data_IF_408968959291
#
_entry.id   IF_408968959291
#
_cell.length_a   1.000
_cell.length_b   1.000
_cell.length_c   1.000
_cell.angle_alpha   90.00
_cell.angle_beta   90.00
_cell.angle_gamma   90.00
#
_symmetry.space_group_name_H-M   'P 1'
#
loop_
_entity.id
_entity.type
_entity.pdbx_description
1 polymer ?
#
# COMPACT_ATOMS: atom_id res chain seq x y z
N UNK A 1 -6.04 18.74 25.87
CA UNK A 1 -4.86 17.83 25.25
C UNK A 1 -3.45 18.87 24.89
N UNK A 2 -2.65 17.96 25.18
CA UNK A 2 -1.36 18.66 25.34
C UNK A 2 -1.33 19.45 24.15
N UNK A 3 -1.85 19.24 22.72
CA UNK A 3 -1.64 20.00 21.06
C UNK A 3 -1.97 21.31 21.57
N UNK A 4 -3.95 21.08 21.73
CA UNK A 4 -4.19 22.56 21.99
C UNK A 4 -3.65 23.57 22.75
N UNK A 5 -3.01 23.36 24.29
CA UNK A 5 -1.84 24.05 25.14
C UNK A 5 -0.94 24.68 23.77
N UNK A 6 -0.30 23.97 23.11
CA UNK A 6 0.74 24.52 22.40
C UNK A 6 0.43 25.48 21.23
N UNK A 7 -0.47 25.22 20.68
CA UNK A 7 -1.25 26.04 19.31
C UNK A 7 -1.76 28.08 19.97
N UNK A 8 -0.61 28.28 20.35
CA UNK A 8 -1.09 29.57 20.79
C UNK A 8 -0.70 31.04 19.90
N UNK A 9 -0.47 30.13 18.63
CA UNK A 9 0.40 30.99 17.11
C UNK A 9 -1.73 31.50 16.68
N UNK A 10 -1.56 32.90 16.70
CA UNK A 10 -2.46 33.72 15.89
C UNK A 10 -1.98 34.43 14.93
N UNK A 11 -2.61 34.43 13.38
CA UNK A 11 -2.31 34.57 12.60
C UNK A 11 -2.97 36.45 12.68
N UNK A 12 -1.47 37.32 12.34
CA UNK A 12 -1.21 38.57 12.50
C UNK A 12 -2.06 39.60 12.34
N UNK A 13 -2.82 38.98 11.07
CA UNK A 13 -3.84 39.57 10.02
C UNK A 13 -5.42 39.46 10.57
N UNK A 14 -5.32 38.15 11.05
CA UNK A 14 -7.23 37.99 11.37
C UNK A 14 -7.30 37.74 12.46
N UNK A 15 -6.31 37.62 13.57
CA UNK A 15 -6.40 37.06 14.70
C UNK A 15 -6.78 35.89 15.20
N UNK A 16 -6.66 34.76 14.29
CA UNK A 16 -7.76 33.40 13.86
C UNK A 16 -6.42 32.37 14.60
N UNK A 17 -6.72 31.59 15.30
CA UNK A 17 -5.15 30.69 15.27
C UNK A 17 -5.78 29.21 14.60
N UNK A 18 -5.67 29.51 14.11
CA UNK A 18 -5.67 28.84 12.83
C UNK A 18 -4.70 27.31 12.88
N UNK A 19 -3.70 27.11 13.96
CA UNK A 19 -3.95 25.86 13.90
C UNK A 19 -4.45 24.87 14.76
N UNK A 20 -5.47 26.28 16.05
CA UNK A 20 -6.31 25.37 16.88
C UNK A 20 -7.57 25.02 15.95
N UNK A 21 -7.85 25.73 15.33
CA UNK A 21 -9.25 25.57 14.26
C UNK A 21 -8.66 24.33 13.65
N UNK A 22 -7.65 24.38 12.97
CA UNK A 22 -7.65 22.83 12.21
C UNK A 22 -7.50 21.65 13.14
N UNK A 23 -7.15 21.28 14.61
CA UNK A 23 -6.92 20.70 15.48
C UNK A 23 -8.13 19.84 16.21
N UNK A 24 -9.20 21.11 16.39
CA UNK A 24 -10.34 21.18 17.53
C UNK A 24 -10.96 19.48 16.61
N UNK A 25 -11.21 19.43 15.16
CA UNK A 25 -12.20 18.53 14.85
C UNK A 25 -11.05 16.98 14.96
N UNK A 26 -9.77 16.85 15.77
CA UNK A 26 -9.06 15.37 16.06
C UNK A 26 -9.11 15.32 17.45
N UNK A 27 -9.61 16.61 17.84
CA UNK A 27 -9.64 16.48 19.82
C UNK A 27 -10.70 15.46 20.54
N UNK A 28 -10.42 15.40 21.73
CA UNK A 28 -11.48 15.33 22.59
C UNK A 28 -12.91 15.75 22.39
N UNK A 29 -13.72 15.71 21.66
CA UNK A 29 -15.05 16.29 21.77
C UNK A 29 -15.89 16.30 20.32
N UNK A 30 -14.39 16.64 19.36
CA UNK A 30 -14.19 16.82 18.00
C UNK A 30 -14.90 15.47 17.34
N UNK A 31 -14.94 16.04 16.05
CA UNK A 31 -15.76 14.70 15.01
C UNK A 31 -14.54 13.38 14.91
N UNK A 32 -13.84 13.90 15.01
CA UNK A 32 -12.48 12.85 14.55
C UNK A 32 -11.64 12.15 16.44
N UNK A 33 -12.10 12.78 16.94
CA UNK A 33 -11.24 12.97 18.56
C UNK A 33 -11.27 11.57 19.13
N UNK A 34 -12.17 10.38 18.72
CA UNK A 34 -11.95 8.83 18.98
C UNK A 34 -11.13 8.49 18.80
N UNK A 35 -10.77 9.13 17.51
CA UNK A 35 -9.51 8.00 16.77
C UNK A 35 -8.22 8.59 17.01
N UNK A 36 -8.44 9.99 17.26
CA UNK A 36 -7.33 10.49 17.50
C UNK A 36 -6.48 11.15 18.47
N UNK A 37 -7.36 11.01 18.86
CA UNK A 37 -7.07 11.96 20.60
C UNK A 37 -7.13 10.80 22.07
N UNK A 38 -6.67 9.98 21.60
CA UNK A 38 -6.25 9.00 22.39
C UNK A 38 -5.66 8.55 23.46
N UNK A 39 -5.34 8.40 25.19
CA UNK A 39 -4.11 8.70 25.77
C UNK A 39 -3.16 7.37 25.56
N UNK A 40 -3.46 6.48 24.80
CA UNK A 40 -2.58 5.38 24.39
C UNK A 40 -2.84 4.55 22.86
N UNK A 41 -1.55 3.92 22.42
CA UNK A 41 -1.63 4.05 21.24
C UNK A 41 -2.37 2.07 21.17
N UNK A 42 -3.51 1.97 20.39
CA UNK A 42 -3.78 0.42 20.20
C UNK A 42 -2.87 0.02 19.39
N UNK A 43 -2.00 0.21 18.24
CA UNK A 43 -1.41 -0.45 17.37
C UNK A 43 0.13 -1.84 18.14
N UNK A 44 -0.21 -2.60 17.86
CA UNK A 44 0.22 -3.94 18.13
C UNK A 44 1.56 -3.91 18.17
N UNK A 45 2.48 -3.88 18.63
CA UNK A 45 3.76 -4.50 18.54
C UNK A 45 3.75 -6.64 18.55
N UNK A 46 3.24 -6.60 17.39
CA UNK A 46 3.70 -8.08 17.23
C UNK A 46 4.26 -7.98 15.75
N UNK A 47 4.69 -9.75 15.75
CA UNK A 47 5.40 -10.05 14.52
C UNK A 47 4.23 -9.89 13.26
N UNK A 48 3.16 -9.95 13.78
CA UNK A 48 2.24 -10.03 12.68
C UNK A 48 1.22 -9.10 12.57
N UNK A 49 1.10 -8.36 11.71
CA UNK A 49 0.19 -6.90 11.96
C UNK A 49 -0.56 -7.13 10.98
N UNK A 50 -1.90 -6.91 10.79
CA UNK A 50 -2.75 -6.38 9.66
C UNK A 50 -3.41 -5.13 10.02
N UNK A 51 -3.54 -4.84 9.01
CA UNK A 51 -4.04 -3.10 9.25
C UNK A 51 -5.26 -3.29 8.12
N UNK A 52 -6.88 -3.09 8.27
CA UNK A 52 -7.42 -3.29 7.53
C UNK A 52 -8.00 -1.64 7.51
N UNK A 53 -7.62 -1.17 5.96
CA UNK A 53 -7.94 0.05 5.34
C UNK A 53 -9.25 0.59 5.03
N UNK A 54 -10.12 -0.32 4.47
CA UNK A 54 -11.33 -0.31 3.60
C UNK A 54 -11.94 1.15 4.77
N UNK A 55 -12.31 0.87 5.91
CA UNK A 55 -12.87 1.61 7.11
C UNK A 55 -11.99 2.91 6.98
N UNK A 56 -11.00 2.94 7.45
CA UNK A 56 -10.45 4.19 7.21
C UNK A 56 -10.62 5.04 5.98
N UNK A 57 -10.37 3.99 5.06
CA UNK A 57 -10.48 4.99 3.36
C UNK A 57 -12.19 5.52 3.53
N UNK A 58 -13.38 5.19 3.68
CA UNK A 58 -14.38 5.68 3.67
C UNK A 58 -14.72 7.01 4.74
N UNK A 59 -13.88 7.28 5.36
CA UNK A 59 -13.93 8.42 6.04
C UNK A 59 -13.76 9.83 5.78
N UNK A 60 -14.25 11.08 6.31
CA UNK A 60 -13.78 12.34 5.27
C UNK A 60 -12.15 12.37 5.18
N UNK A 61 -11.63 13.16 4.09
CA UNK A 61 -10.29 13.27 3.77
C UNK A 61 -9.37 13.79 4.67
N UNK A 62 -10.25 15.05 5.89
CA UNK A 62 -9.59 15.84 6.84
C UNK A 62 -9.33 14.45 7.56
N UNK A 63 -9.98 13.29 7.86
CA UNK A 63 -9.45 12.26 9.01
C UNK A 63 -8.44 11.24 8.61
N UNK A 64 -8.68 11.01 7.04
CA UNK A 64 -7.88 9.93 6.07
C UNK A 64 -6.23 10.47 6.19
N UNK A 65 -6.38 11.58 5.78
CA UNK A 65 -4.51 12.22 5.83
C UNK A 65 -3.83 12.18 6.37
N UNK A 66 -4.25 12.43 7.95
CA UNK A 66 -3.79 12.36 9.71
C UNK A 66 -2.85 10.81 9.72
N UNK A 67 -4.30 9.85 9.63
CA UNK A 67 -4.53 8.38 10.02
C UNK A 67 -3.18 7.84 9.30
N UNK A 68 -3.67 8.15 7.74
CA UNK A 68 -2.12 7.51 6.86
C UNK A 68 -0.57 8.01 7.63
N UNK A 69 -0.48 9.30 7.23
CA UNK A 69 0.50 9.61 7.83
C UNK A 69 1.24 8.47 9.56
N UNK A 70 0.03 8.62 10.13
CA UNK A 70 0.50 8.25 11.75
C UNK A 70 0.95 6.31 11.78
N UNK A 71 -0.09 5.78 10.64
CA UNK A 71 0.05 4.36 10.43
C UNK A 71 1.48 4.71 9.16
N UNK A 72 2.01 4.96 8.56
CA UNK A 72 3.19 5.01 7.82
C UNK A 72 4.22 5.30 8.88
N UNK A 73 4.08 6.27 9.65
CA UNK A 73 5.42 7.06 10.51
C UNK A 73 5.63 5.43 11.78
N UNK A 74 4.27 5.15 12.25
CA UNK A 74 4.11 3.81 12.87
C UNK A 74 4.84 2.63 12.40
N UNK A 75 5.02 2.42 11.04
CA UNK A 75 5.53 1.44 9.80
C UNK A 75 6.92 1.52 9.91
N UNK A 76 7.21 2.67 9.41
CA UNK A 76 8.57 3.77 9.06
C UNK A 76 9.57 2.91 10.49
N UNK A 77 9.04 3.11 11.83
CA UNK A 77 9.25 3.29 12.84
C UNK A 77 9.94 1.36 13.70
N UNK A 78 9.18 0.64 13.22
CA UNK A 78 9.15 -0.67 13.43
C UNK A 78 10.40 -1.25 12.91
N UNK A 79 10.35 -0.63 11.09
CA UNK A 79 11.90 -1.25 10.57
C UNK A 79 12.86 -0.17 10.41
N UNK A 80 13.13 0.81 10.99
CA UNK A 80 14.03 1.97 11.13
C UNK A 80 14.70 1.30 13.14
N UNK A 81 15.02 0.28 12.82
CA UNK A 81 16.04 -0.38 13.90
C UNK A 81 17.43 0.43 14.04
N UNK A 82 17.84 0.87 15.37
CA UNK A 82 19.43 1.39 15.32
C UNK A 82 20.91 0.67 14.85
N UNK A 83 21.33 1.29 14.45
CA UNK A 83 22.44 0.74 13.98
C UNK A 83 23.19 -0.27 14.92
N UNK A 84 23.16 -1.56 14.59
CA UNK A 84 24.13 -2.23 15.59
C UNK A 84 23.08 -3.54 15.94
N UNK A 85 21.86 -3.05 15.98
CA UNK A 85 20.97 -4.23 16.15
C UNK A 85 20.48 -4.90 14.92
N UNK A 86 20.51 -6.25 15.01
CA UNK A 86 20.29 -7.18 13.52
C UNK A 86 18.77 -6.90 13.03
N UNK A 87 18.46 -6.22 12.29
CA UNK A 87 17.30 -5.95 11.45
C UNK A 87 16.86 -7.01 10.85
N UNK A 88 15.41 -7.71 11.10
CA UNK A 88 14.66 -8.76 11.43
C UNK A 88 14.15 -8.50 9.39
N UNK A 89 13.92 -9.74 9.27
CA UNK A 89 13.73 -9.36 7.63
C UNK A 89 11.54 -9.35 8.16
N UNK A 90 11.12 -8.41 7.20
CA UNK A 90 9.95 -8.11 7.32
C UNK A 90 9.50 -8.44 5.83
N UNK A 91 7.96 -8.86 5.38
CA UNK A 91 7.19 -8.66 4.57
C UNK A 91 6.85 -7.45 4.90
N UNK A 92 6.16 -6.84 4.02
CA UNK A 92 5.04 -5.93 3.91
C UNK A 92 3.85 -6.36 2.60
N UNK A 93 2.94 -6.36 2.93
CA UNK A 93 1.95 -7.07 2.24
C UNK A 93 0.62 -5.69 1.54
N UNK A 94 0.50 -5.18 0.71
CA UNK A 94 -0.52 -4.31 0.25
C UNK A 94 -1.43 -4.95 -0.63
N UNK A 95 -2.47 -5.48 -0.51
CA UNK A 95 -3.94 -6.00 -0.74
C UNK A 95 -4.50 -4.92 -1.10
N UNK A 96 -5.11 -4.84 -2.56
CA UNK A 96 -6.26 -4.25 -3.24
C UNK A 96 -5.56 -2.89 -3.07
N UNK A 97 -3.83 -2.57 -3.41
CA UNK A 97 -3.58 -1.54 -3.21
C UNK A 97 -3.37 -0.22 -4.12
N UNK A 98 -4.23 -0.62 -5.33
CA UNK A 98 -4.82 0.34 -5.90
C UNK A 98 -5.93 1.33 -5.78
N UNK A 99 -6.61 1.13 -4.65
CA UNK A 99 -7.17 1.64 -4.01
C UNK A 99 -7.14 3.07 -3.67
N UNK A 100 -5.72 2.63 -2.83
CA UNK A 100 -5.02 3.45 -2.12
C UNK A 100 -3.96 4.36 -2.95
N UNK A 101 -3.38 4.23 -4.18
CA UNK A 101 -2.82 4.73 -5.29
C UNK A 101 -3.51 6.02 -5.66
N UNK A 102 -4.81 6.62 -5.58
CA UNK A 102 -5.26 7.45 -5.80
C UNK A 102 -5.22 8.90 -4.82
N UNK A 103 -5.08 8.32 -3.47
CA UNK A 103 -4.65 9.27 -2.08
C UNK A 103 -3.44 9.78 -2.81
N UNK A 104 -3.03 10.99 -2.47
CA UNK A 104 -1.40 11.49 -3.06
C UNK A 104 -0.78 11.28 -1.97
N UNK A 105 -1.07 11.04 -0.66
CA UNK A 105 0.00 11.04 0.45
C UNK A 105 0.51 9.45 0.65
N UNK A 106 -0.28 8.51 0.28
CA UNK A 106 -0.39 7.09 0.38
C UNK A 106 0.52 6.86 -0.96
N UNK A 107 0.31 7.69 -2.10
CA UNK A 107 1.40 7.23 -3.15
C UNK A 107 2.37 8.13 -2.98
N UNK A 108 3.09 8.94 -2.40
CA UNK A 108 4.29 9.53 -2.34
C UNK A 108 4.97 8.78 -0.95
N UNK A 109 4.38 8.50 -0.07
CA UNK A 109 4.80 7.36 0.48
C UNK A 109 5.57 6.21 0.31
N UNK A 110 4.96 5.51 -0.51
CA UNK A 110 5.18 4.49 -0.89
C UNK A 110 5.82 4.42 -2.19
N UNK A 111 5.94 5.56 -3.15
CA UNK A 111 6.91 6.03 -3.89
C UNK A 111 8.24 5.86 -2.95
N UNK A 112 8.73 6.59 -2.31
CA UNK A 112 9.16 6.46 -0.91
C UNK A 112 9.82 4.92 -0.71
N UNK A 113 9.16 4.37 -0.53
CA UNK A 113 9.11 2.89 0.61
C UNK A 113 9.69 2.39 -0.69
N UNK A 114 9.02 2.01 -2.06
CA UNK A 114 9.82 1.43 -3.06
C UNK A 114 11.02 1.30 -3.50
N UNK A 115 11.89 2.61 -3.08
CA UNK A 115 13.16 2.60 -3.22
C UNK A 115 14.23 2.35 -2.21
N UNK A 116 13.67 2.51 -0.93
CA UNK A 116 14.19 2.34 0.06
C UNK A 116 13.92 1.10 0.67
N UNK A 117 13.18 0.36 0.98
CA UNK A 117 12.92 -0.72 1.47
C UNK A 117 13.49 -2.15 1.86
N UNK A 118 14.22 -1.95 0.46
CA UNK A 118 15.28 -2.60 0.29
C UNK A 118 16.34 -2.83 1.36
N UNK A 119 16.93 -1.70 1.40
CA UNK A 119 17.79 -1.08 2.54
C UNK A 119 17.85 -1.55 3.88
N UNK A 120 16.68 -1.66 4.36
CA UNK A 120 15.75 -2.10 5.66
C UNK A 120 15.50 -3.41 5.84
N UNK A 121 16.30 -4.39 4.91
CA UNK A 121 15.31 -5.57 4.30
C UNK A 121 13.94 -6.05 4.70
N UNK A 122 12.82 -4.93 4.40
CA UNK A 122 11.55 -5.45 4.05
C UNK A 122 11.15 -5.36 2.30
N UNK A 123 10.60 -6.59 2.48
CA UNK A 123 10.41 -7.43 0.97
C UNK A 123 8.85 -6.40 0.97
N UNK A 124 8.34 -5.41 -0.37
CA UNK A 124 7.44 -5.26 -0.56
C UNK A 124 6.43 -6.39 -1.48
N UNK A 125 5.13 -6.72 -0.90
CA UNK A 125 4.60 -6.91 -1.83
C UNK A 125 3.15 -6.45 -2.24
N UNK A 126 2.91 -6.23 -3.46
CA UNK A 126 2.09 -5.43 -4.27
C UNK A 126 0.64 -6.22 -4.77
N UNK A 127 -0.17 -6.47 -4.01
CA UNK A 127 -0.99 -7.29 -4.66
C UNK A 127 -2.17 -6.41 -5.61
N UNK A 128 -2.87 -6.40 -6.95
CA UNK A 128 -3.80 -5.39 -7.28
C UNK A 128 -4.72 -6.67 -8.70
N UNK A 129 -6.05 -6.63 -8.48
CA UNK A 129 -7.37 -7.31 -9.65
C UNK A 129 -7.18 -6.08 -10.70
N UNK A 130 -7.10 -4.91 -10.56
CA UNK A 130 -7.05 -4.30 -11.72
C UNK A 130 -5.81 -3.46 -12.32
N UNK A 131 -5.08 -4.43 -13.25
CA UNK A 131 -3.61 -3.95 -13.73
C UNK A 131 -3.45 -2.62 -14.67
N UNK A 132 -5.61 -1.97 -14.94
CA UNK A 132 -4.83 -1.01 -16.11
C UNK A 132 -4.99 0.25 -15.17
N UNK A 133 -5.47 0.22 -13.59
CA UNK A 133 -5.77 1.19 -12.64
C UNK A 133 -4.16 1.43 -12.49
N UNK A 134 -3.98 0.12 -11.96
CA UNK A 134 -2.10 0.05 -11.59
C UNK A 134 -1.42 1.01 -12.97
N UNK A 135 -1.98 0.51 -14.19
CA UNK A 135 -0.86 1.21 -15.22
C UNK A 135 -0.97 2.81 -15.43
N UNK A 136 -2.34 3.42 -15.11
CA UNK A 136 -2.45 4.29 -15.21
C UNK A 136 -2.05 5.32 -13.86
N UNK A 137 -2.12 4.57 -12.77
CA UNK A 137 -1.66 5.09 -11.93
C UNK A 137 0.09 6.27 -11.35
N UNK A 138 -0.15 6.93 -10.90
CA UNK A 138 1.24 8.36 -10.40
C UNK A 138 1.92 7.54 -10.34
N UNK A 139 2.04 6.40 -9.91
CA UNK A 139 3.17 4.88 -9.49
C UNK A 139 3.71 4.05 -10.58
N UNK A 140 2.69 3.98 -11.29
CA UNK A 140 2.83 3.35 -12.38
C UNK A 140 4.32 2.95 -12.99
N UNK A 141 5.20 3.80 -13.29
CA UNK A 141 6.57 3.66 -13.79
C UNK A 141 7.31 3.43 -12.51
N UNK A 142 6.92 3.60 -11.01
CA UNK A 142 8.04 3.15 -10.01
C UNK A 142 7.93 1.82 -9.67
N UNK A 143 6.09 1.69 -9.62
CA UNK A 143 6.05 -0.09 -9.86
C UNK A 143 6.69 -1.12 -11.05
N UNK A 144 6.28 -0.47 -12.06
CA UNK A 144 7.13 -1.48 -12.97
C UNK A 144 9.09 -1.38 -13.22
N UNK A 145 9.41 -0.58 -12.56
CA UNK A 145 10.79 -0.25 -12.45
C UNK A 145 11.80 -1.20 -10.81
N UNK A 146 10.33 -0.87 -9.59
CA UNK A 146 10.95 -1.34 -8.61
C UNK A 146 10.75 -2.93 -8.32
N UNK A 147 9.34 -3.11 -8.89
CA UNK A 147 8.67 -4.66 -8.67
C UNK A 147 9.10 -5.66 -9.94
N UNK A 148 10.59 -5.73 -9.62
CA UNK A 148 11.07 -6.55 -10.65
C UNK A 148 10.38 -7.91 -11.07
N UNK A 149 9.82 -8.59 -9.82
CA UNK A 149 9.41 -9.59 -10.01
C UNK A 149 8.07 -9.73 -9.75
N UNK A 150 7.39 -10.03 -10.65
CA UNK A 150 5.91 -9.98 -10.91
C UNK A 150 4.94 -11.44 -11.43
N UNK A 151 3.57 -12.01 -10.80
CA UNK A 151 2.95 -12.84 -11.03
C UNK A 151 2.12 -12.53 -11.18
N UNK A 152 1.58 -12.87 -12.28
CA UNK A 152 0.21 -12.69 -13.70
C UNK A 152 -0.70 -13.72 -13.60
N UNK A 153 -1.64 -13.38 -12.99
CA UNK A 153 -3.04 -14.68 -12.76
C UNK A 153 -3.92 -14.72 -14.19
N UNK A 154 -4.20 -15.86 -14.58
CA UNK A 154 -4.78 -15.92 -15.24
C UNK A 154 -5.89 -15.00 -15.75
N UNK A 155 -5.73 -14.46 -16.92
CA UNK A 155 -7.54 -13.53 -17.53
C UNK A 155 -7.49 -13.55 -18.91
N UNK A 156 -9.16 -13.86 -18.76
CA UNK A 156 -9.29 -14.49 -20.59
C UNK A 156 -9.41 -13.18 -21.44
N UNK A 157 -9.91 -11.65 -20.37
CA UNK A 157 -9.52 -10.55 -20.81
C UNK A 157 -8.20 -9.87 -21.82
N UNK A 158 -7.32 -10.61 -20.66
CA UNK A 158 -5.96 -9.68 -21.21
C UNK A 158 -5.40 -9.28 -22.43
N UNK A 159 -6.22 -10.28 -23.65
CA UNK A 159 -6.22 -9.79 -25.36
C UNK A 159 -6.79 -8.32 -25.82
N UNK A 160 -7.86 -7.97 -24.53
CA UNK A 160 -8.88 -6.94 -25.07
C UNK A 160 -7.62 -5.63 -25.32
N UNK A 161 -8.03 -4.81 -26.00
CA UNK A 161 -7.04 -3.56 -26.43
C UNK A 161 -6.65 -2.73 -25.06
N UNK A 162 -7.62 -2.21 -24.30
CA UNK A 162 -7.59 -1.70 -22.98
C UNK A 162 -6.83 -2.50 -21.96
N UNK A 163 -6.31 -4.07 -21.90
CA UNK A 163 -5.24 -4.53 -21.22
C UNK A 163 -4.45 -4.73 -21.69
N UNK A 164 -4.32 -4.96 -22.94
CA UNK A 164 -3.27 -5.56 -23.63
C UNK A 164 -1.88 -4.56 -23.40
N UNK A 165 -2.47 -3.43 -23.32
CA UNK A 165 -1.84 -1.95 -23.14
C UNK A 165 -1.11 -2.15 -22.01
N UNK A 166 -1.69 -2.25 -21.13
CA UNK A 166 -1.37 -1.97 -19.61
C UNK A 166 -0.68 -4.03 -19.33
N UNK A 167 -0.91 -4.86 -19.68
CA UNK A 167 -0.07 -5.89 -19.54
C UNK A 167 1.47 -5.26 -20.47
N UNK A 168 1.52 -4.81 -21.78
CA UNK A 168 2.90 -4.56 -22.44
C UNK A 168 3.82 -3.39 -21.19
N UNK A 169 2.82 -2.41 -20.71
CA UNK A 169 3.67 -1.26 -19.88
C UNK A 169 4.31 -2.37 -18.68
N UNK A 170 3.73 -3.22 -18.40
CA UNK A 170 4.43 -4.10 -16.86
C UNK A 170 5.41 -5.15 -17.45
N UNK A 171 5.63 -4.91 -18.98
CA UNK A 171 6.60 -5.67 -19.46
C UNK A 171 6.20 -7.32 -19.59
N UNK A 172 5.00 -7.24 -20.24
CA UNK A 172 4.78 -8.83 -21.11
C UNK A 172 4.73 -8.01 -22.16
N UNK A 173 5.39 -9.45 -22.94
CA UNK A 173 5.19 -9.48 -25.00
C UNK A 173 3.82 -10.16 -25.30
N UNK A 174 3.57 -10.04 -26.47
CA UNK A 174 2.09 -10.46 -27.03
C UNK A 174 1.83 -11.78 -27.01
N UNK A 175 2.63 -12.90 -27.04
CA UNK A 175 3.04 -14.07 -26.93
C UNK A 175 2.95 -14.58 -25.78
N UNK A 176 3.29 -13.85 -24.52
CA UNK A 176 3.21 -14.51 -23.09
C UNK A 176 1.76 -13.89 -22.57
N UNK A 177 1.26 -12.41 -23.08
CA UNK A 177 -0.33 -12.17 -22.70
C UNK A 177 -1.62 -12.80 -23.41
N UNK A 178 -0.90 -13.51 -24.69
CA UNK A 178 -1.82 -14.75 -25.28
C UNK A 178 -1.75 -16.15 -24.60
N UNK A 179 -0.62 -16.21 -23.72
CA UNK A 179 -0.52 -17.64 -22.84
C UNK A 179 -1.24 -17.25 -21.29
N UNK A 180 -1.17 -16.01 -21.34
CA UNK A 180 -1.91 -15.78 -20.11
C UNK A 180 -3.57 -15.86 -20.19
N UNK A 181 -4.06 -15.46 -21.36
CA UNK A 181 -5.22 -15.63 -21.77
C UNK A 181 -6.34 -16.68 -21.59
N UNK A 182 -4.96 -17.69 -21.96
CA UNK A 182 -5.47 -19.26 -22.38
C UNK A 182 -4.89 -20.47 -21.13
N UNK A 183 -5.02 -19.52 -20.10
CA UNK A 183 -4.10 -20.15 -18.73
C UNK A 183 -5.22 -20.38 -18.35
N UNK A 184 -5.59 -21.42 -17.42
CA UNK A 184 -6.53 -21.64 -16.67
C UNK A 184 -6.68 -21.01 -15.42
N UNK A 185 -7.75 -20.47 -14.75
CA UNK A 185 -8.49 -19.62 -13.65
C UNK A 185 -8.15 -20.28 -12.61
N UNK A 186 -7.51 -19.60 -11.46
CA UNK A 186 -7.10 -19.78 -10.24
C UNK A 186 -6.13 -20.87 -9.91
N UNK A 187 -5.46 -21.48 -11.28
CA UNK A 187 -4.64 -22.78 -11.24
C UNK A 187 -3.39 -22.24 -11.80
N UNK A 188 -3.34 -21.36 -12.92
CA UNK A 188 -2.10 -21.61 -13.65
C UNK A 188 -1.89 -19.91 -13.06
N UNK A 189 -0.73 -19.30 -13.35
CA UNK A 189 0.15 -18.37 -12.61
C UNK A 189 1.67 -17.82 -13.63
N UNK A 190 1.50 -17.38 -14.12
CA UNK A 190 2.19 -16.98 -15.03
C UNK A 190 3.55 -15.83 -14.20
N UNK A 191 5.05 -16.22 -13.84
CA UNK A 191 6.22 -15.93 -13.36
C UNK A 191 6.52 -14.81 -14.03
N UNK A 192 7.22 -13.79 -14.05
CA UNK A 192 8.42 -13.22 -14.58
C UNK A 192 9.01 -12.33 -13.81
N UNK A 193 10.31 -11.99 -14.40
CA UNK A 193 11.23 -11.40 -13.54
C UNK A 193 12.94 -11.06 -14.56
N UNK A 194 13.61 -10.51 -14.20
CA UNK A 194 15.00 -10.30 -14.90
C UNK A 194 15.76 -11.38 -15.43
N UNK A 195 15.62 -12.40 -15.01
CA UNK A 195 16.49 -13.70 -15.19
C UNK A 195 15.52 -14.58 -15.56
N UNK A 196 14.48 -14.41 -15.75
CA UNK A 196 13.77 -15.41 -17.12
C UNK A 196 11.78 -15.26 -16.45
N UNK A 197 11.21 -16.08 -17.41
CA UNK A 197 9.62 -16.12 -17.24
C UNK A 197 9.01 -17.54 -17.47
N UNK A 198 8.07 -18.05 -16.50
CA UNK A 198 7.52 -19.42 -16.87
C UNK A 198 6.33 -19.30 -16.57
N UNK A 199 5.02 -19.93 -17.08
CA UNK A 199 3.71 -20.45 -16.73
C UNK A 199 3.99 -21.66 -15.23
N UNK A 200 3.46 -21.47 -14.47
CA UNK A 200 3.40 -22.60 -13.20
C UNK A 200 1.70 -22.98 -12.48
N UNK A 201 1.46 -24.27 -12.55
CA UNK A 201 0.70 -24.54 -12.07
C UNK A 201 0.31 -24.65 -10.09
N UNK A 202 0.02 -24.29 -9.37
CA UNK A 202 -0.29 -24.12 -8.37
C UNK A 202 -1.39 -25.30 -7.93
N UNK A 203 -0.93 -26.34 -7.54
CA UNK A 203 -2.14 -27.17 -6.89
C UNK A 203 -1.65 -27.61 -5.94
N UNK A 204 -2.56 -26.89 -4.63
CA UNK A 204 -2.75 -27.27 -3.55
C UNK A 204 -3.56 -28.52 -3.29
N UNK A 205 -2.53 -29.44 -2.10
CA UNK A 205 -3.66 -30.16 -1.65
C UNK A 205 -5.06 -30.24 -0.68
N UNK A 206 -5.86 -31.05 -0.21
CA UNK A 206 -7.12 -30.93 0.23
C UNK A 206 -6.88 -30.23 1.74
N UNK A 207 -5.40 -30.66 2.08
CA UNK A 207 -5.08 -29.99 3.45
C UNK A 207 -4.85 -28.40 3.60
N UNK A 208 -4.16 -28.01 2.68
CA UNK A 208 -3.57 -27.00 2.18
C UNK A 208 -4.90 -25.78 1.89
N UNK A 209 -5.73 -26.41 1.00
CA UNK A 209 -7.38 -25.59 0.79
C UNK A 209 -8.12 -25.23 2.08
N UNK A 210 -7.86 -26.36 3.01
CA UNK A 210 -8.71 -26.28 4.31
C UNK A 210 -8.30 -24.90 5.23
N UNK A 211 -7.15 -24.53 4.74
CA UNK A 211 -6.48 -23.18 5.79
C UNK A 211 -6.48 -22.03 5.26
N UNK A 212 -7.23 -22.06 3.91
CA UNK A 212 -7.31 -20.91 2.88
C UNK A 212 -8.59 -20.48 3.24
#
# INVERSE_FOLDING_TARGET
>A
TTFQQYATYSDPKTGDNTLRIGLDPHCSGGQFGSIFDADETNLPLSKLITIEMGSLMRLSEKAVAPALMYIFRYLEKLWNIPTGEKQPLTFLFLDEAWLYLQHPIFANFLQEWLRTLRKKKVFCIFATQEVAAAAKSSLSDTIAQQCLTKIYLADESACTPGLLESYRYFGLTDSEIISLSNARMKMDYYFKNPNGCRMFTLDLDPFQLALI
#
